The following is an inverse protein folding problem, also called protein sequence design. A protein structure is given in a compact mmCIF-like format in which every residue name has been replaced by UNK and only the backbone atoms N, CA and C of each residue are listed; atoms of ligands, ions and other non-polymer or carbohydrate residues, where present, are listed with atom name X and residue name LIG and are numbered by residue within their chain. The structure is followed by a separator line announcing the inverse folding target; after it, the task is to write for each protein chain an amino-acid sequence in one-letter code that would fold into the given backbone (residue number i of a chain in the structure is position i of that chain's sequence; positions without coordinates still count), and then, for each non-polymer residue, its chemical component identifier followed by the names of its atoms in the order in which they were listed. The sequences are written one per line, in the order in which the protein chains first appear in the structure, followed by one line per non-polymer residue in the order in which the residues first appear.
data_IF_164936753088
#
_entry.id   IF_164936753088
#
_cell.length_a   1.000
_cell.length_b   1.000
_cell.length_c   1.000
_cell.angle_alpha   90.00
_cell.angle_beta   90.00
_cell.angle_gamma   90.00
#
_symmetry.space_group_name_H-M   'P 1'
#
loop_
_entity.id
_entity.type
_entity.pdbx_description
1 polymer ?
#
# COMPACT_ATOMS: atom_id res chain seq x y z
N UNK A 1 -25.77 -11.39 -6.52
CA UNK A 1 -24.63 -11.10 -6.86
C UNK A 1 -24.50 -9.69 -7.22
N UNK A 2 -23.54 -8.84 -6.24
CA UNK A 2 -23.22 -7.62 -6.09
C UNK A 2 -22.43 -6.95 -7.77
N UNK A 3 -22.93 -6.34 -8.28
CA UNK A 3 -22.92 -5.41 -9.45
C UNK A 3 -21.69 -4.65 -9.55
N UNK A 4 -20.40 -5.52 -9.47
CA UNK A 4 -19.03 -5.21 -9.49
C UNK A 4 -18.94 -3.82 -10.69
N UNK A 5 -19.02 -2.49 -10.56
CA UNK A 5 -18.77 -1.78 -11.24
C UNK A 5 -17.28 -1.22 -11.63
N UNK A 6 -16.50 -1.62 -13.34
CA UNK A 6 -15.20 -1.58 -13.18
C UNK A 6 -15.38 0.08 -12.85
N UNK A 7 -14.50 0.34 -11.66
CA UNK A 7 -14.04 1.93 -11.80
C UNK A 7 -12.97 2.36 -12.71
N UNK A 8 -13.33 3.25 -13.02
CA UNK A 8 -11.98 4.14 -13.88
C UNK A 8 -10.79 4.39 -13.65
N UNK A 9 -10.21 5.01 -14.48
CA UNK A 9 -8.40 5.03 -13.73
C UNK A 9 -8.35 6.11 -13.06
N UNK A 10 -9.12 6.71 -12.98
CA UNK A 10 -9.02 7.76 -12.05
C UNK A 10 -9.64 7.51 -10.43
N UNK A 11 -10.94 6.69 -10.83
CA UNK A 11 -10.82 6.00 -9.19
C UNK A 11 -9.96 5.25 -8.43
N UNK A 12 -9.57 4.43 -9.69
CA UNK A 12 -8.35 3.48 -9.14
C UNK A 12 -7.27 4.21 -8.53
N UNK A 13 -7.15 5.71 -8.64
CA UNK A 13 -5.80 5.99 -8.33
C UNK A 13 -6.38 6.65 -6.92
N UNK A 14 -7.51 7.04 -6.53
CA UNK A 14 -7.96 7.26 -5.75
C UNK A 14 -8.55 6.06 -4.33
N UNK A 15 -8.39 5.32 -4.29
CA UNK A 15 -8.22 3.78 -4.03
C UNK A 15 -6.80 3.83 -3.53
N UNK A 16 -6.43 4.26 -2.28
CA UNK A 16 -5.37 4.39 -1.53
C UNK A 16 -6.00 2.28 -0.66
N UNK A 17 -4.90 1.96 -1.94
CA UNK A 17 -4.90 0.18 -1.35
C UNK A 17 -4.11 0.05 -0.29
N UNK A 18 -4.99 0.13 0.97
CA UNK A 18 -4.63 -0.64 2.08
C UNK A 18 -3.90 0.56 2.96
N UNK A 19 -3.84 0.80 4.25
CA UNK A 19 -3.74 1.96 4.78
C UNK A 19 -2.64 1.78 4.72
N UNK A 20 -1.62 2.53 3.56
CA UNK A 20 -0.33 2.52 3.47
C UNK A 20 0.29 4.07 3.99
N UNK A 21 1.05 4.28 4.68
CA UNK A 21 1.64 5.19 5.73
C UNK A 21 2.20 6.26 4.98
N UNK A 22 2.23 7.77 4.68
CA UNK A 22 3.34 8.61 4.29
C UNK A 22 4.64 8.37 4.68
N UNK A 23 4.97 7.98 3.20
CA UNK A 23 6.93 8.03 3.95
C UNK A 23 7.95 9.60 3.31
N UNK A 24 8.97 9.79 4.50
CA UNK A 24 9.48 10.90 4.17
C UNK A 24 10.18 11.12 2.66
N UNK A 25 10.59 12.21 1.98
CA UNK A 25 11.08 12.42 0.91
C UNK A 25 12.41 11.24 0.85
N UNK A 26 12.52 10.76 -0.41
CA UNK A 26 13.38 9.71 -0.90
C UNK A 26 12.97 8.26 -0.40
N UNK A 27 12.25 8.45 0.28
CA UNK A 27 11.46 7.01 0.92
C UNK A 27 10.46 6.40 0.48
N UNK A 28 9.84 5.08 -0.13
CA UNK A 28 8.97 4.34 -0.18
C UNK A 28 8.28 3.69 0.65
N UNK A 29 6.95 3.20 0.89
CA UNK A 29 6.22 2.28 1.93
C UNK A 29 6.13 0.86 1.42
N UNK A 30 6.99 -0.16 1.85
CA UNK A 30 6.84 -1.33 1.83
C UNK A 30 5.84 -2.13 2.62
N UNK A 31 5.33 -3.17 2.70
CA UNK A 31 4.96 -4.10 3.74
C UNK A 31 6.16 -4.77 4.33
N UNK A 32 6.43 -4.59 5.74
CA UNK A 32 7.28 -5.05 6.27
C UNK A 32 6.59 -6.68 7.00
N UNK A 33 5.17 -6.83 6.54
CA UNK A 33 4.45 -7.89 7.01
C UNK A 33 3.33 -8.06 7.23
N UNK A 34 2.68 -8.63 8.15
CA UNK A 34 1.17 -8.94 8.86
C UNK A 34 1.02 -9.04 10.45
N UNK A 35 0.89 -8.70 11.05
CA UNK A 35 0.37 -8.61 12.51
C UNK A 35 -0.76 -9.66 12.49
N UNK A 36 -0.57 -10.12 14.10
CA UNK A 36 -1.77 -10.93 14.91
C UNK A 36 -3.21 -10.53 14.53
N UNK A 37 -3.25 -9.74 13.92
CA UNK A 37 -4.16 -8.71 14.15
C UNK A 37 -5.08 -8.62 12.43
N UNK A 38 -4.29 -9.49 11.53
CA UNK A 38 -4.40 -9.48 10.21
C UNK A 38 -4.33 -8.25 9.96
N UNK A 39 -3.59 -7.32 10.14
CA UNK A 39 -3.28 -5.77 9.82
C UNK A 39 -1.94 -5.52 9.20
N UNK A 40 -1.95 -5.10 8.15
CA UNK A 40 -0.30 -5.44 7.13
C UNK A 40 0.49 -4.15 7.75
N UNK A 41 1.41 -4.38 8.30
CA UNK A 41 3.19 -3.71 8.86
C UNK A 41 3.34 -3.07 7.66
N UNK A 42 3.46 -1.92 7.74
CA UNK A 42 4.13 -1.14 6.41
C UNK A 42 5.43 -0.35 6.97
N UNK A 43 6.75 -0.53 6.49
CA UNK A 43 7.96 0.19 6.87
C UNK A 43 8.83 1.34 5.79
N UNK A 44 8.74 2.02 5.67
CA UNK A 44 9.78 2.78 4.87
C UNK A 44 11.06 2.64 4.61
N UNK A 45 11.29 1.90 3.16
CA UNK A 45 12.31 1.65 2.93
C UNK A 45 13.42 2.52 1.82
N UNK A 46 14.52 3.13 1.71
CA UNK A 46 14.68 4.12 0.45
C UNK A 46 14.05 3.80 -0.95
N UNK A 47 13.92 4.57 -1.59
CA UNK A 47 13.04 4.73 -2.93
C UNK A 47 14.11 3.32 -3.87
N UNK A 48 15.31 3.40 -3.68
CA UNK A 48 16.81 3.06 -4.24
C UNK A 48 16.85 1.32 -3.80
N UNK A 49 16.04 1.17 -2.77
CA UNK A 49 16.15 -0.34 -2.00
C UNK A 49 15.17 -0.98 -2.97
N UNK A 50 14.78 -2.20 -2.43
CA UNK A 50 14.02 -3.52 -3.15
C UNK A 50 12.93 -3.75 -1.83
N UNK A 51 11.92 -3.48 -1.51
CA UNK A 51 10.96 -4.53 -0.20
C UNK A 51 11.95 -5.39 -0.27
N UNK A 52 12.10 -5.58 1.35
CA UNK A 52 12.79 -7.23 1.32
C UNK A 52 11.29 -8.02 2.31
N UNK A 53 10.94 -8.74 1.40
CA UNK A 53 9.55 -9.58 1.95
C UNK A 53 9.68 -10.08 3.47
#
# INVERSE_FOLDING_TARGET
MKNLKKLSKGDLKTIIGGQVPSCPTGYRPCVAGIDENDIIKWTCVWSSLPCKP
#
